data_IF_792771829551
#
_entry.id   IF_792771829551
#
_cell.length_a   1.000
_cell.length_b   1.000
_cell.length_c   1.000
_cell.angle_alpha   90.00
_cell.angle_beta   90.00
_cell.angle_gamma   90.00
#
_symmetry.space_group_name_H-M   'P 1'
#
loop_
_entity.id
_entity.type
_entity.pdbx_description
1 polymer ?
#
# COMPACT_ATOMS: atom_id res chain seq x y z
N UNK A 1 -5.52 -2.14 -0.87
CA UNK A 1 -4.35 -3.43 -0.66
C UNK A 1 -4.17 -3.75 0.92
N UNK A 2 -3.61 -2.84 2.19
CA UNK A 2 -2.96 -3.18 3.09
C UNK A 2 -4.23 -4.11 3.61
N UNK A 3 -5.60 -4.12 3.76
CA UNK A 3 -6.72 -4.54 4.55
C UNK A 3 -6.45 -5.74 3.91
N UNK A 4 -6.56 -6.32 2.95
CA UNK A 4 -5.97 -7.52 1.87
C UNK A 4 -5.31 -8.27 2.66
N UNK A 5 -3.26 -7.67 2.69
CA UNK A 5 -2.56 -7.92 3.51
C UNK A 5 -3.31 -8.36 4.67
N UNK A 6 -3.59 -7.76 5.40
CA UNK A 6 -3.82 -7.72 6.79
C UNK A 6 -4.60 -8.76 7.23
N UNK A 7 -5.58 -9.14 6.40
CA UNK A 7 -6.78 -9.93 6.19
C UNK A 7 -5.90 -11.48 5.77
N UNK A 8 -5.12 -11.83 5.06
CA UNK A 8 -4.30 -13.04 4.56
C UNK A 8 -3.37 -13.02 6.11
N UNK A 9 -2.72 -12.07 6.53
CA UNK A 9 -1.45 -12.19 7.62
C UNK A 9 -2.41 -13.23 9.14
N UNK A 10 -3.53 -12.57 9.24
CA UNK A 10 -4.58 -13.35 10.33
C UNK A 10 -4.80 -14.62 9.92
N UNK A 11 -4.97 -15.34 8.54
CA UNK A 11 -4.94 -16.58 8.35
C UNK A 11 -3.41 -17.63 8.83
N UNK A 12 -2.82 -16.79 9.06
CA UNK A 12 -0.70 -17.25 9.32
C UNK A 12 -1.32 -18.93 10.11
N UNK A 13 -2.29 -18.63 11.45
CA UNK A 13 -2.59 -19.59 12.28
C UNK A 13 -3.07 -21.02 11.43
N UNK A 14 -3.45 -20.85 10.68
CA UNK A 14 -4.04 -22.38 9.57
C UNK A 14 -3.01 -22.41 8.80
N UNK A 15 -2.09 -22.48 8.40
CA UNK A 15 -0.97 -22.59 7.71
C UNK A 15 -0.38 -24.01 7.60
N UNK A 16 -0.65 -24.68 8.91
CA UNK A 16 -0.25 -26.01 8.81
C UNK A 16 -1.40 -26.74 8.43
N UNK A 17 -2.77 -26.45 8.02
CA UNK A 17 -3.95 -27.00 8.33
C UNK A 17 -5.06 -26.58 7.11
N UNK A 18 -4.46 -27.21 5.72
CA UNK A 18 -4.99 -26.78 4.68
C UNK A 18 -6.63 -26.81 4.49
N UNK A 19 -7.35 -27.78 5.38
CA UNK A 19 -8.54 -27.66 5.46
C UNK A 19 -9.24 -26.78 6.06
N UNK A 20 -8.76 -25.94 6.83
CA UNK A 20 -9.01 -24.97 7.65
C UNK A 20 -8.47 -23.65 6.98
N UNK A 21 -7.58 -23.28 6.40
CA UNK A 21 -7.17 -22.50 5.43
C UNK A 21 -8.07 -21.88 4.59
N UNK A 22 -8.16 -23.25 3.79
CA UNK A 22 -9.09 -23.76 2.23
C UNK A 22 -10.76 -22.38 2.82
N UNK A 23 -11.29 -23.48 4.00
CA UNK A 23 -12.29 -22.84 4.49
C UNK A 23 -12.41 -21.38 4.99
N UNK A 24 -11.45 -20.45 5.83
CA UNK A 24 -11.28 -19.78 5.93
C UNK A 24 -10.19 -18.39 5.02
N UNK A 25 -10.32 -18.71 4.27
CA UNK A 25 -10.11 -17.93 3.40
C UNK A 25 -11.25 -17.54 1.62
N UNK A 26 -11.87 -18.63 2.12
CA UNK A 26 -13.48 -18.53 1.19
C UNK A 26 -14.08 -17.44 2.36
N UNK A 27 -14.67 -18.18 3.77
CA UNK A 27 -15.07 -17.00 4.17
C UNK A 27 -14.63 -15.30 4.73
N UNK A 28 -13.64 -14.78 4.44
CA UNK A 28 -12.95 -13.85 4.25
C UNK A 28 -13.20 -13.15 2.79
N UNK A 29 -13.36 -13.78 2.10
CA UNK A 29 -13.28 -13.60 0.56
C UNK A 29 -12.01 -13.13 0.27
N UNK A 30 -11.05 -13.39 0.65
CA UNK A 30 -9.42 -13.35 0.58
C UNK A 30 -9.56 -13.91 -0.89
N UNK A 31 -9.06 -12.72 -1.92
CA UNK A 31 -8.57 -12.62 -3.64
C UNK A 31 -7.58 -12.32 -3.58
N UNK A 32 -6.50 -13.23 -4.32
CA UNK A 32 -5.47 -12.87 -4.81
C UNK A 32 -5.02 -11.93 -6.23
N UNK A 33 -6.64 -11.95 -7.10
CA UNK A 33 -6.32 -10.98 -8.07
C UNK A 33 -6.47 -9.66 -7.77
N UNK A 34 -7.66 -9.43 -6.12
CA UNK A 34 -7.77 -8.14 -5.80
C UNK A 34 -6.16 -7.58 -5.46
N UNK A 35 -5.61 -8.48 -4.50
CA UNK A 35 -4.16 -8.04 -4.57
C UNK A 35 -3.64 -7.79 -5.67
N UNK A 36 -2.95 -8.21 -6.78
CA UNK A 36 -2.64 -8.15 -8.25
C UNK A 36 -3.01 -6.89 -9.15
N UNK A 37 -4.37 -6.74 -8.56
CA UNK A 37 -5.22 -5.57 -9.33
C UNK A 37 -5.03 -4.17 -8.99
N UNK A 38 -4.84 -4.22 -7.51
CA UNK A 38 -4.76 -3.08 -6.82
C UNK A 38 -2.89 -2.55 -6.65
N UNK A 39 -2.03 -3.96 -7.09
CA UNK A 39 -0.74 -3.23 -7.10
C UNK A 39 -0.38 -2.66 -8.75
N UNK A 40 -1.36 -3.26 -9.66
CA UNK A 40 -1.49 -2.80 -11.15
C UNK A 40 -1.81 -0.89 -11.19
N UNK A 41 -3.20 -0.72 -10.62
CA UNK A 41 -3.47 0.24 -10.20
C UNK A 41 -2.10 1.31 -9.42
N UNK A 42 -1.73 0.56 -8.10
CA UNK A 42 -0.91 1.42 -8.28
C UNK A 42 0.58 1.74 -8.34
N UNK A 43 1.17 1.23 -9.21
CA UNK A 43 1.88 1.15 -10.20
C UNK A 43 1.59 2.17 -11.24
N UNK A 44 0.26 2.16 -11.60
CA UNK A 44 -0.43 3.42 -12.09
C UNK A 44 0.18 4.88 -12.05
N UNK A 45 -0.67 4.64 -10.78
CA UNK A 45 -0.75 6.26 -9.89
C UNK A 45 0.62 6.84 -9.81
N UNK A 46 1.52 5.85 -9.00
CA UNK A 46 2.77 6.02 -9.16
C UNK A 46 3.72 6.46 -9.88
N UNK A 47 3.42 6.06 -11.72
CA UNK A 47 3.81 6.35 -12.46
C UNK A 47 3.65 8.08 -13.16
N UNK A 48 2.23 7.95 -13.14
CA UNK A 48 1.86 9.60 -13.05
C UNK A 48 2.20 10.61 -11.91
N UNK A 49 2.06 9.92 -10.72
CA UNK A 49 2.60 11.34 -9.63
C UNK A 49 3.90 11.34 -9.85
N UNK A 50 4.85 10.88 -10.18
CA UNK A 50 6.18 10.89 -10.34
C UNK A 50 6.53 11.87 -11.55
N UNK A 51 6.06 11.45 -12.90
CA UNK A 51 6.22 12.33 -14.19
C UNK A 51 5.16 14.10 -13.92
N UNK A 52 4.61 13.59 -13.00
CA UNK A 52 3.51 14.60 -12.67
C UNK A 52 4.06 16.01 -11.64
N UNK A 53 5.43 15.38 -11.18
CA UNK A 53 5.98 16.22 -10.12
C UNK A 53 5.03 16.46 -8.84
N UNK A 54 4.17 15.14 -8.37
CA UNK A 54 4.20 15.35 -7.07
C UNK A 54 5.21 15.38 -5.90
N UNK A 55 4.68 16.04 -4.49
CA UNK A 55 5.87 16.25 -4.20
C UNK A 55 5.84 14.66 -3.49
N UNK A 56 7.38 14.53 -2.79
CA UNK A 56 7.59 13.35 -2.00
C UNK A 56 8.33 12.32 -3.03
N UNK A 57 8.87 12.51 -4.63
CA UNK A 57 8.99 11.63 -5.45
C UNK A 57 9.37 10.22 -5.07
N UNK A 58 10.57 10.62 -4.33
CA UNK A 58 11.38 9.34 -3.57
C UNK A 58 10.12 7.78 -2.78
N UNK A 59 8.80 8.80 -2.07
CA UNK A 59 8.26 7.56 -1.80
C UNK A 59 7.15 7.31 -2.68
N UNK A 60 6.34 7.93 -3.76
CA UNK A 60 6.14 7.48 -5.50
C UNK A 60 6.93 6.21 -6.04
N UNK A 61 8.43 6.29 -6.23
CA UNK A 61 9.03 5.30 -6.35
C UNK A 61 9.56 4.40 -6.06
N UNK A 62 9.42 4.18 -4.37
CA UNK A 62 9.31 3.39 -3.33
C UNK A 62 7.78 2.21 -3.34
N UNK A 63 6.93 3.02 -3.61
CA UNK A 63 5.48 2.57 -3.78
C UNK A 63 5.34 2.14 -4.81
N UNK A 64 6.05 2.72 -6.25
CA UNK A 64 6.31 1.56 -7.41
C UNK A 64 6.60 0.83 -7.27
N UNK A 65 7.83 0.18 -6.72
CA UNK A 65 8.44 -0.83 -6.82
C UNK A 65 8.10 -1.78 -5.71
N UNK A 66 7.77 -1.48 -4.52
CA UNK A 66 7.06 -2.38 -3.51
C UNK A 66 6.10 -2.63 -4.18
N UNK A 67 5.22 -2.36 -5.23
CA UNK A 67 3.71 -2.66 -5.63
C UNK A 67 4.34 -3.97 -6.78
N UNK A 68 5.32 -3.64 -7.46
CA UNK A 68 5.73 -4.58 -8.41
C UNK A 68 6.05 -5.82 -7.52
N UNK A 69 7.21 -5.79 -6.49
CA UNK A 69 7.64 -6.57 -5.87
C UNK A 69 6.19 -7.51 -5.51
N UNK A 70 5.21 -7.02 -4.87
CA UNK A 70 3.97 -7.29 -4.44
C UNK A 70 3.51 -8.38 -5.77
N UNK A 71 3.23 -7.68 -6.38
CA UNK A 71 2.72 -8.34 -8.03
C UNK A 71 3.24 -9.82 -8.55
N UNK A 72 4.74 -9.65 -8.38
CA UNK A 72 5.51 -10.73 -8.75
C UNK A 72 5.57 -11.77 -7.86
N UNK A 73 5.57 -11.24 -6.61
CA UNK A 73 5.56 -12.47 -5.63
C UNK A 73 3.60 -13.02 -5.42
N UNK A 74 3.12 -12.32 -5.81
CA UNK A 74 1.50 -12.84 -5.43
C UNK A 74 0.81 -13.63 -7.03
N UNK A 75 1.25 -12.98 -7.65
CA UNK A 75 0.68 -13.32 -9.17
C UNK A 75 0.86 -14.54 -9.09
N UNK A 76 2.08 -15.69 -9.10
CA UNK A 76 2.33 -17.06 -9.26
C UNK A 76 1.46 -17.77 -8.18
N UNK A 77 1.09 -17.08 -7.52
CA UNK A 77 -0.04 -18.08 -6.10
C UNK A 77 -1.12 -18.13 -5.92
N UNK A 78 -1.37 -19.20 -7.39
CA UNK A 78 -2.48 -19.58 -8.16
C UNK A 78 -3.76 -20.76 -7.29
N UNK A 79 -2.60 -21.78 -6.32
CA UNK A 79 -3.70 -22.28 -5.37
C UNK A 79 -3.17 -22.20 -3.96
N UNK A 80 -3.93 -22.98 -3.34
CA UNK A 80 -4.36 -22.52 -2.03
C UNK A 80 -2.81 -23.47 -0.61
N UNK A 81 -2.69 -24.42 -1.65
CA UNK A 81 -1.17 -24.86 -1.52
C UNK A 81 -0.16 -24.31 -1.41
N UNK A 82 0.08 -23.07 -1.76
CA UNK A 82 1.36 -22.81 -1.66
C UNK A 82 1.14 -21.38 -1.05
N UNK A 83 0.16 -21.08 -0.15
CA UNK A 83 0.39 -20.35 0.90
C UNK A 83 0.63 -20.74 2.48
N UNK A 84 2.13 -20.85 1.87
CA UNK A 84 3.20 -21.59 3.03
C UNK A 84 3.29 -20.90 4.34
N UNK A 85 3.76 -20.84 5.30
CA UNK A 85 4.28 -19.64 6.78
C UNK A 85 4.87 -18.37 5.84
N UNK A 86 6.03 -18.90 4.75
CA UNK A 86 7.33 -17.96 4.02
C UNK A 86 5.60 -16.97 3.33
N UNK A 87 4.88 -17.35 2.84
CA UNK A 87 3.68 -16.00 2.28
C UNK A 87 3.19 -15.27 3.06
N UNK A 88 2.91 -16.20 4.16
CA UNK A 88 2.25 -14.93 5.41
C UNK A 88 3.54 -14.07 6.08
N UNK A 89 4.85 -14.34 6.15
CA UNK A 89 6.01 -13.73 6.34
C UNK A 89 6.18 -12.98 5.53
N UNK A 90 6.15 -12.94 3.84
CA UNK A 90 6.39 -12.26 2.90
C UNK A 90 5.21 -11.22 3.43
N UNK A 91 3.97 -11.70 3.36
CA UNK A 91 2.67 -10.34 3.01
C UNK A 91 2.87 -9.75 4.28
N UNK A 92 3.39 -9.88 5.62
CA UNK A 92 3.89 -8.81 6.89
C UNK A 92 4.80 -8.07 6.43
N UNK A 93 5.95 -7.93 5.92
CA UNK A 93 7.20 -7.85 5.07
C UNK A 93 6.64 -6.65 4.10
N UNK A 94 5.48 -6.98 3.88
CA UNK A 94 5.04 -5.94 2.13
C UNK A 94 3.53 -5.18 3.07
N UNK A 95 3.02 -5.54 4.08
CA UNK A 95 1.99 -4.73 4.96
C UNK A 95 2.64 -3.78 5.23
N UNK A 96 3.94 -3.58 6.00
CA UNK A 96 4.32 -3.10 6.80
C UNK A 96 5.33 -1.70 6.29
N UNK A 97 5.99 -2.06 4.85
CA UNK A 97 6.40 -1.34 3.64
C UNK A 97 5.32 -0.84 3.51
N UNK A 98 4.36 -0.91 2.67
CA UNK A 98 3.17 0.01 2.99
C UNK A 98 3.02 1.43 3.37
N UNK A 99 2.77 0.79 4.36
CA UNK A 99 1.83 1.50 5.44
C UNK A 99 3.22 2.53 5.91
N UNK A 100 4.51 2.21 5.88
CA UNK A 100 5.63 3.27 5.94
C UNK A 100 5.46 4.09 4.71
N UNK A 101 5.09 3.20 3.70
CA UNK A 101 5.69 4.41 2.36
C UNK A 101 4.11 5.55 2.52
N UNK A 102 2.95 4.76 2.88
CA UNK A 102 2.13 5.76 3.51
C UNK A 102 2.13 6.91 4.39
N UNK A 103 2.65 6.79 5.40
CA UNK A 103 3.03 7.50 5.87
C UNK A 103 4.18 8.67 5.78
N UNK A 104 4.50 8.58 5.04
CA UNK A 104 5.70 9.60 3.73
C UNK A 104 4.87 10.06 2.87
N UNK A 105 4.04 9.89 1.81
CA UNK A 105 2.95 10.50 1.39
C UNK A 105 1.96 11.34 1.82
N UNK A 106 1.68 11.14 3.88
CA UNK A 106 0.61 11.79 4.04
C UNK A 106 1.56 13.08 4.87
N UNK A 107 2.37 12.61 5.11
CA UNK A 107 3.18 14.33 5.81
C UNK A 107 3.89 14.85 4.69
N UNK A 108 4.23 14.37 3.59
CA UNK A 108 4.06 15.63 2.65
C UNK A 108 3.58 16.27 1.98
N UNK A 109 1.90 15.56 2.10
CA UNK A 109 1.14 16.47 1.99
C UNK A 109 0.91 17.46 3.18
N UNK A 110 0.88 17.06 4.30
CA UNK A 110 0.37 17.51 5.54
C UNK A 110 1.37 19.10 5.44
N UNK A 111 2.48 18.96 5.59
CA UNK A 111 3.62 19.76 4.97
C UNK A 111 3.58 20.97 3.88
N UNK A 112 2.74 20.41 2.88
CA UNK A 112 2.45 21.51 1.71
C UNK A 112 1.31 22.43 2.17
N UNK A 113 0.31 21.66 2.79
CA UNK A 113 -0.98 22.62 3.28
C UNK A 113 -0.44 23.52 4.16
N UNK A 114 0.36 23.12 5.09
CA UNK A 114 1.05 24.14 5.97
C UNK A 114 1.48 25.00 5.42
N UNK A 115 2.59 24.81 4.18
CA UNK A 115 3.15 26.13 3.30
C UNK A 115 2.87 27.11 3.26
N UNK A 116 1.28 26.39 2.35
CA UNK A 116 0.49 27.67 1.51
C UNK A 116 -0.02 27.93 2.97
N UNK A 117 -0.91 27.70 3.64
CA UNK A 117 -1.36 28.40 5.23
C UNK A 117 -0.42 29.73 5.55
N UNK A 118 0.53 29.31 5.23
CA UNK A 118 1.75 30.53 5.91
C UNK A 118 1.76 31.71 4.41
N UNK A 119 2.08 31.30 3.58
CA UNK A 119 1.89 32.08 2.43
C UNK A 119 0.34 32.55 2.29
N UNK A 120 -0.35 32.24 2.45
CA UNK A 120 -1.90 32.88 2.74
C UNK A 120 -1.85 33.78 3.37
N UNK A 121 -1.22 33.57 4.66
CA UNK A 121 -1.34 34.58 5.99
C UNK A 121 -1.40 35.44 6.12
N UNK A 122 0.25 36.59 5.15
CA UNK A 122 0.91 37.23 5.24
C UNK A 122 0.33 38.47 4.35
N UNK A 123 -0.69 38.34 3.57
CA UNK A 123 -0.95 39.54 2.53
C UNK A 123 -1.79 40.67 3.95
N UNK A 124 -0.81 41.20 4.97
CA UNK A 124 -1.78 42.06 5.84
C UNK A 124 -2.11 43.25 4.48
N UNK A 125 -3.31 43.14 4.77
CA UNK A 125 -3.93 44.54 4.89
C UNK A 125 -3.85 45.23 5.68
N UNK A 126 -2.77 46.75 5.40
CA UNK A 126 -3.22 47.90 6.06
C UNK A 126 -3.44 48.66 4.72
N UNK A 127 -4.42 48.66 4.96
CA UNK A 127 -5.44 50.13 4.52
C UNK A 127 -5.52 51.08 5.99
N UNK A 128 -5.25 52.28 5.85
CA UNK A 128 -5.74 53.54 7.02
C UNK A 128 -4.77 53.77 7.32
N UNK A 129 -3.88 54.57 7.60
CA UNK A 129 -4.33 56.48 7.68
C UNK A 129 -3.66 57.30 6.51
#
# INVERSE_FOLDING_TARGET
LEDHLSDLIALEKYAGDMGKLKQKLVEILWCRECVTNHCLELLGFSSEAITGGCPNRSAWEELSLTSDEIYEFFEPLKRVEQYTKPVFEKARQFNFKIRAIRKKLEQATAARLEYIGVKSGDNGNEYIR
#
